data_IF_442054216894
#
_entry.id   IF_442054216894
#
_cell.length_a   1.000
_cell.length_b   1.000
_cell.length_c   1.000
_cell.angle_alpha   90.00
_cell.angle_beta   90.00
_cell.angle_gamma   90.00
#
_symmetry.space_group_name_H-M   'P 1'
#
loop_
_entity.id
_entity.type
_entity.pdbx_description
1 polymer ?
#
# COMPACT_ATOMS: atom_id res chain seq x y z
N UNK A 1 -11.21 6.81 -2.24
CA UNK A 1 -11.54 5.81 -1.52
C UNK A 1 -12.54 5.29 -0.54
N UNK A 2 -13.07 6.47 0.08
CA UNK A 2 -14.25 6.31 0.64
C UNK A 2 -15.63 5.96 -0.33
N UNK A 3 -15.23 6.01 -1.34
CA UNK A 3 -16.45 5.50 -2.79
C UNK A 3 -16.09 3.82 -2.61
N UNK A 4 -14.77 3.21 -2.72
CA UNK A 4 -14.26 1.93 -2.41
C UNK A 4 -14.63 1.19 -1.39
N UNK A 5 -14.79 2.02 0.14
CA UNK A 5 -15.28 1.46 1.29
C UNK A 5 -16.59 1.41 1.05
N UNK A 6 -17.49 2.43 0.75
CA UNK A 6 -18.85 2.37 0.27
C UNK A 6 -19.64 1.26 -0.41
N UNK A 7 -18.60 0.74 -1.34
CA UNK A 7 -18.90 -0.03 -2.25
C UNK A 7 -18.64 -0.88 -2.00
N UNK A 8 -17.40 -1.62 -1.17
CA UNK A 8 -17.36 -2.51 -0.47
C UNK A 8 -18.42 -3.06 1.05
N UNK A 9 -18.56 -1.76 1.47
CA UNK A 9 -19.88 -1.79 2.14
C UNK A 9 -21.19 -2.60 1.91
N UNK A 10 -21.64 -1.56 0.43
CA UNK A 10 -22.79 -1.83 0.02
C UNK A 10 -22.85 -3.80 -1.04
N UNK A 11 -21.49 -4.39 -1.29
CA UNK A 11 -21.23 -5.30 -1.62
C UNK A 11 -21.76 -6.58 -0.24
N UNK A 12 -20.63 -6.10 0.77
CA UNK A 12 -20.41 -7.54 1.94
C UNK A 12 -22.21 -6.99 2.62
N UNK A 13 -23.26 -5.45 2.42
CA UNK A 13 -24.35 -6.12 2.94
C UNK A 13 -25.01 -6.79 1.80
N UNK A 14 -25.00 -7.13 0.20
CA UNK A 14 -25.71 -7.45 -0.77
C UNK A 14 -24.87 -8.91 -1.48
N UNK A 15 -24.27 -9.23 -1.41
CA UNK A 15 -23.60 -9.93 -1.93
C UNK A 15 -23.12 -11.10 -1.21
N UNK A 16 -23.71 -12.50 -0.93
CA UNK A 16 -23.54 -13.65 -0.18
C UNK A 16 -21.86 -13.55 0.54
N UNK A 17 -21.88 -14.69 2.09
CA UNK A 17 -20.83 -14.50 3.00
C UNK A 17 -20.01 -15.25 2.05
N UNK A 18 -20.03 -16.26 1.17
CA UNK A 18 -19.17 -17.15 0.55
C UNK A 18 -17.85 -16.66 -0.10
N UNK A 19 -17.81 -15.21 -0.19
CA UNK A 19 -16.42 -14.94 -0.74
C UNK A 19 -15.23 -14.87 0.34
N UNK A 20 -15.22 -14.80 1.35
CA UNK A 20 -14.50 -15.41 3.03
C UNK A 20 -14.24 -16.71 2.90
N UNK A 21 -15.11 -17.99 2.72
CA UNK A 21 -14.62 -18.95 2.85
C UNK A 21 -13.66 -19.36 1.97
N UNK A 22 -13.84 -19.10 0.47
CA UNK A 22 -12.41 -19.44 -0.45
C UNK A 22 -11.07 -18.68 0.27
N UNK A 23 -10.88 -18.21 0.74
CA UNK A 23 -9.54 -17.19 1.69
C UNK A 23 -9.50 -18.10 2.92
N UNK A 24 -10.18 -18.64 3.39
CA UNK A 24 -10.19 -19.53 4.99
C UNK A 24 -8.73 -20.75 5.06
N UNK A 25 -8.57 -21.43 4.17
CA UNK A 25 -7.47 -22.27 4.15
C UNK A 25 -6.18 -21.09 4.48
N UNK A 26 -6.02 -19.93 3.62
CA UNK A 26 -4.81 -18.84 3.97
C UNK A 26 -4.77 -18.31 4.98
N UNK A 27 -6.07 -18.00 5.74
CA UNK A 27 -6.49 -16.70 6.61
C UNK A 27 -5.98 -17.72 8.18
N UNK A 28 -6.34 -18.96 8.23
CA UNK A 28 -5.68 -20.04 9.33
C UNK A 28 -4.14 -20.05 9.59
N UNK A 29 -3.15 -19.06 8.77
CA UNK A 29 -1.70 -19.19 8.78
C UNK A 29 -1.08 -17.70 9.01
N UNK A 30 -1.17 -17.01 10.06
CA UNK A 30 -0.62 -15.52 10.06
C UNK A 30 0.53 -15.25 9.34
N UNK A 31 1.50 -16.28 9.51
CA UNK A 31 2.98 -15.60 8.53
C UNK A 31 2.56 -15.54 6.81
N UNK A 32 2.26 -16.88 6.41
CA UNK A 32 1.28 -16.78 4.97
C UNK A 32 0.82 -15.59 4.33
N UNK A 33 -0.33 -15.00 5.23
CA UNK A 33 -0.87 -13.77 4.80
C UNK A 33 0.30 -12.72 4.92
N UNK A 34 1.01 -12.52 5.55
CA UNK A 34 2.24 -11.69 5.55
C UNK A 34 3.16 -11.66 4.77
N UNK A 35 3.45 -12.75 4.05
CA UNK A 35 3.94 -13.37 2.98
C UNK A 35 3.32 -12.47 1.48
N UNK A 36 2.03 -13.09 1.68
CA UNK A 36 1.60 -12.53 0.23
C UNK A 36 1.13 -11.25 0.12
N UNK A 37 1.12 -10.71 1.35
CA UNK A 37 0.75 -9.61 1.74
C UNK A 37 1.89 -8.08 1.24
N UNK A 38 3.33 -9.03 1.79
CA UNK A 38 4.31 -8.42 1.20
C UNK A 38 4.96 -8.44 0.18
N UNK A 39 4.94 -9.67 -0.62
CA UNK A 39 4.78 -9.92 -1.89
C UNK A 39 3.95 -8.71 -3.01
N UNK A 40 2.66 -8.95 -2.82
CA UNK A 40 1.52 -8.03 -3.26
C UNK A 40 2.06 -7.06 -3.51
N UNK A 41 3.02 -6.14 -2.22
CA UNK A 41 2.70 -5.14 -1.80
C UNK A 41 4.05 -4.44 -2.46
N UNK A 42 5.35 -5.41 -2.54
CA UNK A 42 6.12 -5.26 -3.32
C UNK A 42 5.93 -5.24 -4.80
N UNK A 43 5.30 -6.00 -5.22
CA UNK A 43 5.48 -6.18 -6.73
C UNK A 43 4.55 -4.99 -7.80
N UNK A 44 2.99 -5.26 -6.71
CA UNK A 44 1.98 -4.28 -7.39
C UNK A 44 1.39 -3.17 -6.70
N UNK A 45 1.42 -3.38 -5.16
CA UNK A 45 0.75 -3.11 -4.26
C UNK A 45 -0.68 -2.30 -4.67
N UNK A 46 -1.52 -3.10 -5.81
CA UNK A 46 -2.86 -2.71 -5.89
C UNK A 46 -3.77 -3.81 -4.75
N UNK A 47 -2.98 -4.81 -3.99
CA UNK A 47 -3.74 -5.76 -3.07
C UNK A 47 -4.50 -4.44 -1.76
N UNK A 48 -5.37 -3.81 -1.96
CA UNK A 48 -5.84 -3.14 -0.94
C UNK A 48 -5.46 -3.72 0.91
N UNK A 49 -4.59 -2.97 1.63
CA UNK A 49 -4.39 -3.70 2.92
C UNK A 49 -5.60 -3.55 3.89
N UNK A 50 -7.41 -2.86 3.17
CA UNK A 50 -8.07 -3.15 4.06
C UNK A 50 -8.82 -4.23 3.98
N UNK A 51 -8.50 -5.51 2.99
CA UNK A 51 -9.07 -6.66 2.77
C UNK A 51 -8.06 -7.59 4.42
N UNK A 52 -6.93 -7.11 4.36
CA UNK A 52 -5.95 -7.52 5.33
C UNK A 52 -6.06 -7.25 6.64
N UNK A 53 -6.89 -6.29 7.18
CA UNK A 53 -7.89 -5.43 8.38
C UNK A 53 -8.54 -6.23 8.74
N UNK A 54 -9.53 -6.36 7.35
CA UNK A 54 -11.28 -7.16 7.62
C UNK A 54 -10.36 -8.85 7.84
N UNK A 55 -9.34 -8.98 7.74
CA UNK A 55 -9.35 -10.80 8.10
C UNK A 55 -8.95 -10.66 9.62
N UNK A 56 -7.84 -9.79 10.18
CA UNK A 56 -7.22 -9.09 11.19
C UNK A 56 -8.72 -9.08 12.04
N UNK A 57 -9.87 -8.65 12.01
CA UNK A 57 -10.75 -8.84 12.82
C UNK A 57 -11.42 -10.17 13.09
N UNK A 58 -11.36 -10.75 12.23
CA UNK A 58 -11.63 -12.63 12.44
C UNK A 58 -10.50 -13.10 13.42
N UNK A 59 -9.56 -12.44 13.89
CA UNK A 59 -8.82 -12.88 14.38
C UNK A 59 -9.11 -13.36 16.31
N UNK A 60 -10.74 -12.58 16.31
CA UNK A 60 -10.86 -12.52 17.38
C UNK A 60 -10.88 -11.68 18.73
N UNK A 61 -8.87 -11.29 19.01
CA UNK A 61 -8.45 -10.56 19.97
C UNK A 61 -8.28 -8.84 19.61
N UNK A 62 -8.21 -7.76 20.37
CA UNK A 62 -8.60 -6.51 20.90
C UNK A 62 -6.48 -6.00 19.96
N UNK A 63 -5.73 -7.46 21.06
CA UNK A 63 -4.42 -6.94 20.84
C UNK A 63 -3.61 -7.53 19.74
N UNK A 64 -4.25 -8.97 19.44
CA UNK A 64 -3.80 -9.61 18.01
C UNK A 64 -4.29 -8.84 16.44
N UNK A 65 -5.35 -7.97 16.81
CA UNK A 65 -5.45 -6.81 15.73
C UNK A 65 -4.38 -5.75 15.62
N UNK A 66 -4.25 -5.17 16.76
CA UNK A 66 -3.19 -3.80 17.15
C UNK A 66 -1.78 -4.44 16.32
N UNK A 67 -1.35 -5.44 16.65
CA UNK A 67 -0.33 -6.24 16.20
C UNK A 67 -0.06 -6.15 14.81
N UNK A 68 -1.70 -7.34 14.42
CA UNK A 68 -1.49 -7.25 12.75
C UNK A 68 -1.27 -6.09 12.11
N UNK A 69 -1.51 -4.90 12.63
CA UNK A 69 -1.73 -3.64 11.83
C UNK A 69 -0.83 -3.06 12.40
N UNK A 70 -0.16 -3.06 12.92
CA UNK A 70 1.33 -2.37 13.31
C UNK A 70 2.06 -3.47 12.39
N UNK A 71 2.13 -4.37 12.12
CA UNK A 71 3.35 -5.56 11.09
C UNK A 71 2.98 -5.14 9.52
N UNK A 72 1.45 -5.14 9.51
CA UNK A 72 0.88 -4.56 8.09
C UNK A 72 1.86 -3.45 7.84
N UNK A 73 1.90 -2.53 8.45
CA UNK A 73 2.05 -0.94 8.31
C UNK A 73 3.37 -0.70 7.93
N UNK A 74 4.33 -2.02 9.28
CA UNK A 74 5.72 -2.03 8.70
C UNK A 74 6.08 -2.32 7.30
N UNK A 75 5.36 -3.15 7.02
CA UNK A 75 5.86 -4.17 5.50
C UNK A 75 5.71 -3.39 4.73
N UNK A 76 4.52 -2.35 4.91
CA UNK A 76 3.63 -1.42 3.71
C UNK A 76 4.83 -0.34 3.35
N UNK A 77 4.92 0.33 4.69
CA UNK A 77 6.43 1.48 4.92
C UNK A 77 7.39 1.08 3.92
N UNK A 78 7.84 -0.24 4.13
CA UNK A 78 9.50 -1.25 4.27
C UNK A 78 9.50 -1.27 2.84
N UNK A 79 8.51 -2.05 2.08
CA UNK A 79 8.08 -2.39 0.78
C UNK A 79 7.98 -1.11 -0.11
N UNK A 80 7.55 -0.26 0.31
CA UNK A 80 7.48 1.45 -0.50
C UNK A 80 8.37 2.12 -0.35
N UNK A 81 9.82 2.23 1.20
CA UNK A 81 11.29 2.58 0.65
C UNK A 81 11.90 1.91 0.02
N UNK A 82 11.46 0.11 0.05
CA UNK A 82 12.38 -0.82 -1.10
C UNK A 82 12.76 -0.32 -2.29
N UNK A 83 10.96 -0.07 -2.80
CA UNK A 83 10.74 0.61 -4.39
C UNK A 83 11.53 1.74 -4.41
N UNK A 84 11.36 2.30 -3.53
CA UNK A 84 12.07 3.86 -3.73
C UNK A 84 13.49 4.09 -4.19
N UNK A 85 14.20 3.07 -3.37
CA UNK A 85 15.56 2.67 -3.20
C UNK A 85 15.90 2.04 -4.79
N UNK A 86 14.92 0.90 -4.64
CA UNK A 86 15.42 0.15 -6.46
C UNK A 86 15.08 1.19 -7.48
N UNK A 87 14.28 2.03 -7.65
CA UNK A 87 13.85 2.94 -8.46
C UNK A 87 14.91 4.08 -8.59
N UNK A 88 15.49 4.38 -7.56
CA UNK A 88 16.85 5.15 -7.59
C UNK A 88 17.58 4.55 -8.09
N UNK A 89 18.32 3.28 -7.55
CA UNK A 89 19.43 2.52 -8.16
C UNK A 89 19.06 1.86 -9.53
N UNK A 90 17.95 1.85 -10.19
CA UNK A 90 18.06 1.61 -11.44
C UNK A 90 18.26 2.61 -12.56
N UNK A 91 18.66 3.87 -12.12
CA UNK A 91 18.81 5.02 -13.10
C UNK A 91 19.51 4.49 -13.74
N UNK A 92 20.44 4.22 -13.64
CA UNK A 92 22.03 3.63 -14.28
C UNK A 92 21.88 2.72 -14.94
N UNK A 93 20.72 1.92 -15.63
CA UNK A 93 20.11 0.66 -16.40
C UNK A 93 19.96 0.91 -17.52
N UNK A 94 20.75 0.49 -18.47
CA UNK A 94 20.55 0.67 -19.97
C UNK A 94 18.77 0.40 -20.44
N UNK A 95 18.07 -0.15 -19.70
CA UNK A 95 16.52 -0.28 -19.58
C UNK A 95 15.83 1.66 -18.92
N UNK A 96 16.43 1.50 -17.98
CA UNK A 96 16.13 3.09 -17.27
C UNK A 96 16.56 4.06 -18.52
N UNK A 97 17.42 3.91 -19.08
CA UNK A 97 17.99 5.61 -20.06
C UNK A 97 17.31 5.30 -21.05
N UNK A 98 16.61 4.42 -21.84
CA UNK A 98 15.59 4.08 -22.59
C UNK A 98 14.54 4.40 -22.38
N UNK A 99 14.04 4.34 -20.82
CA UNK A 99 12.56 4.88 -20.63
C UNK A 99 13.10 6.99 -20.24
N UNK A 100 13.92 6.56 -19.76
CA UNK A 100 14.42 8.42 -19.67
C UNK A 100 14.43 9.33 -20.82
N UNK A 101 15.07 8.23 -21.56
CA UNK A 101 14.84 9.15 -22.88
C UNK A 101 13.57 9.79 -23.82
N UNK A 102 13.09 8.39 -23.44
CA UNK A 102 11.45 8.24 -24.60
C UNK A 102 10.48 8.87 -23.61
N UNK A 103 10.35 8.94 -21.86
CA UNK A 103 9.16 9.09 -20.94
C UNK A 103 9.61 10.11 -19.97
N UNK A 104 10.73 9.92 -19.09
CA UNK A 104 11.07 10.28 -18.15
C UNK A 104 11.70 11.85 -18.30
N UNK A 105 12.69 12.15 -19.35
CA UNK A 105 13.82 13.48 -19.23
C UNK A 105 12.54 14.51 -19.25
N UNK A 106 11.63 14.63 -20.56
CA UNK A 106 10.65 16.07 -20.06
C UNK A 106 10.17 16.04 -18.87
N UNK A 107 9.77 14.69 -18.21
CA UNK A 107 8.53 14.85 -16.86
C UNK A 107 9.67 15.14 -15.87
N UNK A 108 11.00 15.18 -15.97
CA UNK A 108 11.89 14.84 -14.53
C UNK A 108 12.17 15.79 -13.92
N UNK A 109 12.08 16.86 -14.36
CA UNK A 109 11.72 18.32 -13.18
C UNK A 109 10.49 18.28 -12.44
N UNK A 110 9.45 17.69 -12.95
CA UNK A 110 8.11 17.55 -12.99
C UNK A 110 8.25 16.23 -11.74
N UNK A 111 8.64 15.56 -11.72
CA UNK A 111 8.75 14.48 -11.17
C UNK A 111 9.59 15.03 -9.37
N UNK A 112 10.55 15.53 -9.83
CA UNK A 112 11.30 16.35 -8.70
C UNK A 112 10.75 17.39 -8.30
N UNK A 113 9.89 18.17 -8.35
CA UNK A 113 9.09 19.25 -7.73
C UNK A 113 7.63 19.42 -7.36
N UNK A 114 7.04 17.84 -7.81
CA UNK A 114 5.88 17.36 -7.74
C UNK A 114 5.63 15.97 -7.19
N UNK A 115 7.12 15.03 -7.11
CA UNK A 115 7.15 13.88 -6.55
C UNK A 115 6.61 13.77 -5.28
N UNK A 116 6.97 14.82 -4.28
CA UNK A 116 5.91 14.87 -3.13
C UNK A 116 4.71 15.09 -3.02
N UNK A 117 3.88 15.92 -3.75
CA UNK A 117 2.39 15.05 -4.14
C UNK A 117 1.97 13.97 -4.73
N UNK A 118 2.76 13.12 -5.44
CA UNK A 118 2.72 11.99 -6.12
C UNK A 118 2.47 10.97 -5.23
N UNK A 119 3.61 11.37 -4.21
CA UNK A 119 3.54 9.82 -3.44
C UNK A 119 2.47 10.14 -2.22
N UNK A 120 2.06 11.23 -1.90
CA UNK A 120 0.84 11.99 -0.99
C UNK A 120 -0.07 11.34 -1.88
N UNK A 121 -0.42 11.59 -2.94
CA UNK A 121 -1.74 10.91 -3.74
C UNK A 121 -1.77 9.28 -3.67
N UNK A 122 -0.55 8.79 -3.98
CA UNK A 122 -0.53 7.78 -4.05
C UNK A 122 -0.60 6.71 -2.79
N UNK A 123 -0.04 6.87 -1.68
CA UNK A 123 -0.93 7.19 -0.28
C UNK A 123 -1.74 7.07 0.23
N UNK A 124 -2.63 8.29 -0.18
CA UNK A 124 -3.96 8.06 0.20
C UNK A 124 -5.41 7.75 -0.87
N UNK A 125 -4.71 7.18 -2.13
CA UNK A 125 -5.39 6.68 -3.56
C UNK A 125 -5.52 5.22 -3.93
N UNK A 126 -5.84 4.44 -4.31
CA UNK A 126 -5.94 3.03 -4.56
C UNK A 126 -4.94 2.71 -5.55
N UNK A 127 -4.26 4.09 -5.95
CA UNK A 127 -2.86 3.23 -7.08
C UNK A 127 -1.82 2.62 -6.70
N UNK A 128 -1.08 1.68 -7.63
CA UNK A 128 0.02 1.21 -7.15
C UNK A 128 0.88 2.23 -6.38
N UNK A 129 1.27 1.81 -4.90
CA UNK A 129 1.92 2.72 -4.79
C UNK A 129 3.21 2.41 -4.85
N UNK A 130 4.12 1.33 -4.82
CA UNK A 130 5.12 0.27 -5.16
C UNK A 130 5.69 1.18 -6.24
N UNK A 131 4.80 1.16 -7.33
CA UNK A 131 5.06 1.91 -8.76
C UNK A 131 5.13 3.03 -8.92
N UNK A 132 4.85 4.06 -7.82
CA UNK A 132 4.77 5.46 -7.24
C UNK A 132 6.09 5.26 -6.95
N UNK A 133 6.47 4.57 -5.85
CA UNK A 133 7.55 5.53 -5.17
C UNK A 133 8.84 4.82 -6.20
N UNK A 134 8.72 3.73 -6.66
CA UNK A 134 9.92 3.34 -7.93
C UNK A 134 9.86 4.55 -9.00
N UNK A 135 9.15 5.13 -9.53
CA UNK A 135 8.97 5.97 -10.72
C UNK A 135 9.47 7.04 -10.07
N UNK A 136 9.60 7.61 -8.58
CA UNK A 136 9.96 8.89 -7.67
C UNK A 136 11.02 8.80 -7.09
N UNK A 137 11.47 7.42 -7.05
CA UNK A 137 12.64 7.34 -6.83
C UNK A 137 13.80 7.54 -8.21
N UNK A 138 12.83 7.01 -9.22
CA UNK A 138 14.09 6.40 -9.93
C UNK A 138 14.19 8.17 -10.53
N UNK A 139 13.13 9.00 -10.59
CA UNK A 139 13.81 10.51 -10.61
C UNK A 139 14.46 11.25 -10.23
N UNK A 140 15.17 11.00 -8.70
CA UNK A 140 15.76 10.78 -8.20
C UNK A 140 15.21 11.93 -6.91
N UNK A 141 14.16 11.74 -6.77
CA UNK A 141 13.38 12.39 -5.65
C UNK A 141 14.35 12.61 -4.49
N UNK A 142 13.66 13.51 -3.45
CA UNK A 142 14.79 13.44 -2.07
C UNK A 142 14.09 12.32 -0.94
N UNK A 143 14.73 11.45 -1.06
CA UNK A 143 14.97 10.27 0.14
C UNK A 143 14.30 10.69 1.52
N UNK A 144 14.60 12.00 2.16
CA UNK A 144 14.21 12.53 3.03
C UNK A 144 12.57 13.33 3.21
N UNK A 145 12.61 13.37 1.83
CA UNK A 145 10.73 14.32 1.88
C UNK A 145 10.41 12.98 1.56
N UNK A 146 10.31 12.24 0.74
CA UNK A 146 9.38 10.94 0.42
C UNK A 146 9.72 10.21 1.84
N UNK A 147 10.31 10.01 2.51
CA UNK A 147 10.09 9.50 3.73
C UNK A 147 9.08 9.89 4.78
N UNK A 148 8.81 11.37 4.91
CA UNK A 148 8.03 12.32 5.05
C UNK A 148 6.75 12.10 4.67
N UNK A 149 6.93 12.35 3.55
CA UNK A 149 5.83 11.93 2.47
C UNK A 149 4.91 10.67 3.11
N UNK A 150 5.36 9.44 2.33
CA UNK A 150 5.20 8.06 2.83
C UNK A 150 4.58 8.36 4.69
N UNK A 151 4.73 8.78 5.07
CA UNK A 151 3.38 8.13 6.66
C UNK A 151 2.49 8.86 5.82
N UNK A 152 1.98 9.85 4.83
CA UNK A 152 0.50 9.39 5.15
C UNK A 152 -0.02 8.24 4.72
N UNK A 153 1.20 7.43 4.25
CA UNK A 153 0.72 6.01 4.35
C UNK A 153 0.03 5.17 5.33
N UNK A 154 1.03 5.62 6.71
CA UNK A 154 0.81 4.91 7.87
C UNK A 154 -0.40 5.92 8.59
N UNK A 155 -0.37 7.06 8.43
CA UNK A 155 -2.01 7.80 8.87
C UNK A 155 -3.14 7.61 7.90
N UNK A 156 -3.04 6.77 6.88
CA UNK A 156 -3.91 6.34 6.65
C UNK A 156 -4.32 4.36 6.86
N UNK A 157 -3.67 4.12 7.39
CA UNK A 157 -3.79 2.62 8.39
C UNK A 157 -4.02 2.84 8.86
N UNK A 158 -4.06 3.47 10.34
CA UNK A 158 -4.21 4.29 11.39
C UNK A 158 -5.68 4.51 11.54
N UNK A 159 -6.08 5.42 10.86
CA UNK A 159 -7.46 6.26 10.36
C UNK A 159 -8.21 5.17 10.07
N UNK A 160 -8.17 4.16 9.56
CA UNK A 160 -8.44 2.88 9.06
C UNK A 160 -8.82 1.93 9.57
N UNK A 161 -7.99 1.52 10.44
CA UNK A 161 -7.90 0.35 11.41
C UNK A 161 -8.94 1.37 12.60
N UNK A 162 -8.86 2.36 12.51
CA UNK A 162 -9.76 2.71 13.98
C UNK A 162 -11.29 2.46 13.60
N UNK A 163 -11.78 3.08 11.96
CA UNK A 163 -12.88 2.73 11.21
C UNK A 163 -13.71 1.67 11.09
N UNK A 164 -12.68 0.63 10.89
CA UNK A 164 -12.89 -0.89 10.75
C UNK A 164 -13.23 -1.49 11.95
N UNK A 165 -12.57 -0.59 13.41
CA UNK A 165 -13.02 -1.60 14.08
C UNK A 165 -14.24 -0.87 14.93
N UNK A 166 -14.47 0.35 14.83
CA UNK A 166 -15.95 0.99 15.37
C UNK A 166 -17.27 0.18 14.35
N UNK A 167 -16.36 -0.02 13.34
CA UNK A 167 -17.82 -0.47 12.36
C UNK A 167 -17.84 -2.10 12.46
N UNK A 168 -17.47 -2.92 13.28
CA UNK A 168 -17.17 -3.99 13.58
C UNK A 168 -18.05 -4.00 15.06
N UNK A 169 -18.03 -3.22 15.76
CA UNK A 169 -18.80 -3.00 17.51
C UNK A 169 -20.37 -2.65 17.37
N UNK A 170 -20.58 -2.20 16.01
CA UNK A 170 -21.87 -1.87 15.59
C UNK A 170 -22.50 -3.24 15.19
#
# INVERSE_FOLDING_TARGET
MALLIAVFIFFKKNINPDYITWLEPIYGHPPLVYLIYTLSEVFFGLITPEIFMIWALNQGDTLTYIHIIFWLTLITYGAGWLAFVVGRKSRNTRWYNYLREKFLGKYESYFQEYGGFLVIVAALTPVPYSAVCMLVGAADFSAKKFALYSLFRVARFASYSAIIWEANAI
#
